data_IF_525152918819
#
_entry.id   IF_525152918819
#
_cell.length_a   1.000
_cell.length_b   1.000
_cell.length_c   1.000
_cell.angle_alpha   90.00
_cell.angle_beta   90.00
_cell.angle_gamma   90.00
#
_symmetry.space_group_name_H-M   'P 1'
#
loop_
_entity.id
_entity.type
_entity.pdbx_description
1 polymer ?
#
# COMPACT_ATOMS: atom_id res chain seq x y z
N UNK A 1 10.15 -22.52 -8.29
CA UNK A 1 11.18 -22.00 -8.71
C UNK A 1 11.70 -20.36 -8.48
N UNK A 2 11.03 -19.57 -9.88
CA UNK A 2 11.40 -17.89 -9.29
C UNK A 2 11.41 -17.37 -8.43
N UNK A 3 10.25 -17.76 -7.47
CA UNK A 3 10.62 -17.19 -5.87
C UNK A 3 12.12 -17.47 -5.47
N UNK A 4 12.58 -18.04 -5.89
CA UNK A 4 13.72 -18.53 -5.39
C UNK A 4 15.18 -17.54 -5.68
N UNK A 5 14.67 -16.93 -7.31
CA UNK A 5 15.54 -16.42 -7.85
C UNK A 5 15.19 -15.00 -7.21
N UNK A 6 14.11 -14.31 -6.97
CA UNK A 6 13.71 -13.66 -6.58
C UNK A 6 14.05 -13.31 -5.01
N UNK A 7 14.45 -14.67 -4.08
CA UNK A 7 14.78 -14.25 -2.36
C UNK A 7 16.04 -13.78 -3.02
N UNK A 8 16.97 -14.53 -3.91
CA UNK A 8 18.19 -14.41 -4.04
C UNK A 8 18.72 -13.28 -4.76
N UNK A 9 18.01 -12.53 -5.50
CA UNK A 9 18.43 -11.49 -5.61
C UNK A 9 18.12 -10.47 -4.77
N UNK A 10 16.97 -10.37 -3.96
CA UNK A 10 16.68 -9.55 -2.55
C UNK A 10 17.67 -9.55 -1.17
N UNK A 11 18.58 -10.74 -1.32
CA UNK A 11 19.40 -10.63 -0.44
C UNK A 11 20.51 -10.03 -0.81
N UNK A 12 20.93 -10.44 -2.39
CA UNK A 12 22.20 -9.90 -2.96
C UNK A 12 22.35 -8.41 -3.79
N UNK A 13 20.89 -7.95 -3.71
CA UNK A 13 21.19 -6.59 -3.68
C UNK A 13 21.07 -5.92 -2.59
N UNK A 14 21.79 -5.04 -2.72
CA UNK A 14 21.73 -3.44 -1.35
C UNK A 14 20.63 -2.82 -1.92
N UNK A 15 19.01 -3.45 -2.51
CA UNK A 15 18.25 -2.23 -2.94
C UNK A 15 16.48 -3.57 -2.82
N UNK A 16 15.78 -2.65 -2.77
CA UNK A 16 14.07 -3.44 -2.46
C UNK A 16 13.89 -3.85 -3.97
N UNK A 17 13.14 -4.63 -3.94
CA UNK A 17 12.33 -5.46 -5.24
C UNK A 17 11.00 -4.69 -5.19
N UNK A 18 10.86 -4.50 -6.25
CA UNK A 18 9.24 -4.09 -6.55
C UNK A 18 9.12 -5.52 -7.97
N UNK A 19 8.61 -5.88 -7.62
CA UNK A 19 7.47 -6.85 -8.11
C UNK A 19 6.28 -7.02 -8.75
N UNK A 20 6.16 -6.82 -9.80
CA UNK A 20 4.94 -6.16 -10.61
C UNK A 20 4.20 -7.63 -11.07
N UNK A 21 3.02 -8.09 -11.02
CA UNK A 21 2.06 -8.98 -11.40
C UNK A 21 1.11 -8.80 -11.92
N UNK A 22 0.17 -9.80 -12.77
CA UNK A 22 -1.00 -9.70 -13.25
C UNK A 22 -1.99 -9.12 -12.64
N UNK A 23 -1.93 -9.83 -11.45
CA UNK A 23 -3.05 -9.92 -10.47
C UNK A 23 -2.47 -9.74 -9.06
N UNK A 24 -3.73 -9.40 -8.14
CA UNK A 24 -3.35 -9.92 -6.61
C UNK A 24 -2.82 -11.60 -6.24
N UNK A 25 -3.36 -12.31 -6.57
CA UNK A 25 -3.41 -13.69 -6.52
C UNK A 25 -2.14 -14.04 -6.56
N UNK A 26 -1.25 -13.80 -7.69
CA UNK A 26 0.11 -13.64 -7.56
C UNK A 26 1.01 -13.13 -6.67
N UNK A 27 0.80 -11.44 -6.87
CA UNK A 27 1.37 -10.44 -5.90
C UNK A 27 1.55 -11.08 -4.37
N UNK A 28 0.38 -12.03 -4.09
CA UNK A 28 0.21 -12.39 -2.53
C UNK A 28 1.41 -14.09 -2.47
N UNK A 29 0.79 -14.81 -3.62
CA UNK A 29 2.06 -15.81 -3.84
C UNK A 29 3.35 -15.76 -3.22
N UNK A 30 3.81 -14.19 -4.37
CA UNK A 30 5.05 -14.30 -4.12
C UNK A 30 5.38 -13.66 -3.15
N UNK A 31 4.79 -12.74 -2.19
CA UNK A 31 5.05 -12.33 -0.86
C UNK A 31 5.11 -13.42 0.04
N UNK A 32 4.09 -14.26 0.12
CA UNK A 32 4.51 -15.17 1.03
C UNK A 32 5.26 -16.23 0.85
N UNK A 33 5.72 -16.52 -0.45
CA UNK A 33 6.91 -17.25 -0.74
C UNK A 33 8.18 -16.88 -0.59
N UNK A 34 7.92 -15.35 -0.65
CA UNK A 34 9.52 -14.59 -0.63
C UNK A 34 9.40 -14.54 1.36
N UNK A 35 8.78 -14.51 1.98
CA UNK A 35 8.45 -14.06 3.54
C UNK A 35 8.92 -15.90 3.79
N UNK A 36 8.56 -16.80 3.27
CA UNK A 36 8.88 -18.13 3.61
C UNK A 36 10.61 -18.40 3.33
N UNK A 37 10.83 -17.67 2.12
CA UNK A 37 12.50 -17.70 2.24
C UNK A 37 13.43 -17.05 2.94
N UNK A 38 12.87 -16.12 4.33
CA UNK A 38 13.07 -15.13 5.08
C UNK A 38 13.82 -13.70 4.23
N UNK A 39 12.72 -12.98 3.44
CA UNK A 39 13.19 -11.73 2.43
C UNK A 39 11.46 -11.35 3.53
N UNK A 40 12.12 -10.10 3.92
CA UNK A 40 11.18 -9.31 4.08
C UNK A 40 10.17 -9.14 3.12
N UNK A 41 8.80 -9.16 2.64
CA UNK A 41 7.61 -9.12 1.76
C UNK A 41 6.57 -8.63 1.69
N UNK A 42 6.15 -7.60 1.04
CA UNK A 42 5.09 -7.12 1.81
C UNK A 42 3.40 -7.09 0.24
N UNK A 43 2.31 -6.82 0.43
CA UNK A 43 1.77 -6.94 -0.77
C UNK A 43 1.37 -5.51 -0.71
N UNK A 44 1.47 -4.36 -2.23
CA UNK A 44 0.50 -3.49 -1.88
C UNK A 44 -0.63 -3.74 -2.95
N UNK A 45 -1.73 -3.67 -2.53
CA UNK A 45 -2.94 -4.05 -3.20
C UNK A 45 -3.29 -3.30 -3.96
N UNK A 46 -4.39 -3.41 -5.07
CA UNK A 46 -5.53 -2.21 -5.79
C UNK A 46 -6.51 -1.90 -4.24
N UNK A 47 -7.14 -0.78 -4.12
CA UNK A 47 -8.18 -0.66 -3.50
C UNK A 47 -8.98 -0.03 -4.55
N UNK A 48 -10.33 0.57 -3.85
CA UNK A 48 -11.81 1.40 -4.48
C UNK A 48 -11.32 2.42 -3.98
N UNK A 49 -11.66 3.11 -5.09
CA UNK A 49 -11.57 4.26 -4.45
C UNK A 49 -12.93 5.09 -4.11
N UNK A 50 -13.02 5.73 -2.85
CA UNK A 50 -14.04 5.71 -1.72
C UNK A 50 -14.87 7.25 -3.03
N UNK A 51 -15.97 7.39 -4.12
CA UNK A 51 -16.17 8.55 -4.68
C UNK A 51 -17.54 8.85 -4.55
N UNK A 52 -18.21 7.60 -4.01
CA UNK A 52 -19.44 8.29 -3.41
C UNK A 52 -19.61 8.37 -1.85
N UNK A 53 -20.71 8.80 -1.62
CA UNK A 53 -21.04 8.90 -0.03
C UNK A 53 -21.49 7.65 0.56
N UNK A 54 -21.04 6.25 0.73
CA UNK A 54 -21.22 5.13 0.60
C UNK A 54 -21.00 5.08 2.45
N UNK A 55 -22.28 4.57 3.03
CA UNK A 55 -21.88 4.16 4.50
C UNK A 55 -20.97 2.62 5.16
N UNK A 56 -20.21 2.94 5.79
CA UNK A 56 -19.73 1.15 5.89
C UNK A 56 -18.51 0.53 5.06
N UNK A 57 -18.15 1.50 4.34
CA UNK A 57 -17.32 1.60 3.34
C UNK A 57 -15.65 1.02 4.01
N UNK A 58 -15.62 -0.14 3.98
CA UNK A 58 -14.22 -0.72 5.02
C UNK A 58 -12.90 0.56 4.55
N UNK A 59 -11.89 0.22 5.29
CA UNK A 59 -10.69 0.71 5.14
C UNK A 59 -9.64 -0.10 4.60
N UNK A 60 -9.90 -1.37 4.99
CA UNK A 60 -8.77 -2.37 4.96
C UNK A 60 -7.46 -2.35 4.12
N UNK A 61 -7.92 -2.05 2.95
CA UNK A 61 -7.39 -2.02 1.62
C UNK A 61 -6.39 -0.83 1.51
N UNK A 62 -6.61 0.21 1.96
CA UNK A 62 -6.16 1.79 2.23
C UNK A 62 -5.22 1.48 3.11
N UNK A 63 -5.51 1.53 4.45
CA UNK A 63 -4.84 0.94 5.98
C UNK A 63 -3.75 -0.20 4.86
N UNK A 64 -3.67 -1.40 4.57
CA UNK A 64 -2.40 -2.22 4.14
C UNK A 64 -1.55 -1.40 2.94
N UNK A 65 -2.12 -0.53 2.25
CA UNK A 65 -1.37 -0.01 1.67
C UNK A 65 -0.66 1.24 2.12
N UNK A 66 -0.83 1.87 3.29
CA UNK A 66 -0.51 2.76 4.22
C UNK A 66 0.87 1.90 5.36
N UNK A 67 0.38 0.95 5.65
CA UNK A 67 1.61 -0.01 5.71
C UNK A 67 2.40 -0.62 5.63
N UNK A 68 2.18 -0.65 3.87
CA UNK A 68 3.35 -0.78 2.94
C UNK A 68 4.01 0.50 2.59
N UNK A 69 3.86 1.59 2.78
CA UNK A 69 4.19 2.31 2.28
C UNK A 69 4.88 3.57 3.62
N UNK A 70 4.35 2.96 4.93
CA UNK A 70 5.18 3.41 6.29
C UNK A 70 6.53 2.16 6.38
N UNK A 71 6.81 1.14 5.79
CA UNK A 71 7.31 -0.09 5.82
C UNK A 71 7.94 0.22 4.92
N UNK A 72 8.16 0.40 3.54
CA UNK A 72 9.51 1.13 2.34
C UNK A 72 10.09 2.36 3.12
N UNK A 73 9.37 3.66 3.59
CA UNK A 73 9.96 4.55 4.37
C UNK A 73 11.19 4.50 5.48
N UNK A 74 10.33 3.47 5.86
CA UNK A 74 11.09 2.97 7.57
C UNK A 74 12.54 1.98 6.72
N UNK A 75 12.46 1.36 5.69
CA UNK A 75 13.39 0.46 5.42
C UNK A 75 13.38 -0.76 5.93
N UNK A 76 11.94 -1.35 5.99
CA UNK A 76 11.97 -2.42 6.87
C UNK A 76 11.98 -3.71 5.45
N UNK A 77 11.23 -3.25 4.33
CA UNK A 77 11.17 -4.23 3.35
C UNK A 77 12.42 -4.44 2.41
N UNK A 78 12.34 -5.65 1.88
CA UNK A 78 13.22 -5.93 0.87
C UNK A 78 12.72 -6.26 -0.40
N UNK A 79 11.21 -6.51 -0.30
CA UNK A 79 10.49 -6.68 -1.74
C UNK A 79 8.87 -5.99 -1.40
N UNK A 80 8.86 -5.75 -2.59
CA UNK A 80 6.83 -5.14 -2.51
C UNK A 80 6.31 -5.89 -3.52
N UNK A 81 5.72 -6.93 -3.34
CA UNK A 81 5.00 -7.07 -4.63
C UNK A 81 3.07 -6.70 -5.12
N UNK A 82 3.25 -5.96 -6.25
CA UNK A 82 2.38 -5.10 -6.69
C UNK A 82 1.75 -5.85 -7.50
N UNK A 83 0.14 -5.75 -7.48
CA UNK A 83 -0.60 -6.24 -8.84
C UNK A 83 -0.90 -4.60 -9.90
N UNK A 84 -0.60 -5.19 -11.12
CA UNK A 84 -0.59 -3.58 -12.19
C UNK A 84 -1.92 -3.24 -11.65
N UNK A 85 -2.94 -3.26 -11.39
CA UNK A 85 -4.30 -2.35 -10.94
C UNK A 85 -3.81 -1.20 -9.69
N UNK A 86 -2.88 -1.97 -8.52
CA UNK A 86 -2.74 -1.50 -7.42
C UNK A 86 -1.31 -0.54 -7.76
N UNK A 87 -0.69 -0.77 -9.18
CA UNK A 87 0.74 -0.04 -9.28
C UNK A 87 0.62 0.99 -9.80
N UNK A 88 -0.59 0.86 -10.49
CA UNK A 88 -0.85 2.48 -11.54
C UNK A 88 -1.88 3.44 -11.10
N UNK A 89 -2.32 2.90 -9.96
CA UNK A 89 -2.76 3.83 -8.66
C UNK A 89 -2.57 5.29 -8.00
N UNK A 90 -2.54 6.36 -7.82
CA UNK A 90 -2.44 6.91 -7.33
C UNK A 90 -2.80 7.11 -5.79
N UNK A 91 -1.59 7.36 -4.83
CA UNK A 91 -1.20 7.40 -3.74
C UNK A 91 -0.46 9.04 -3.57
N UNK A 92 -0.49 9.14 -1.92
CA UNK A 92 0.22 10.52 -1.25
C UNK A 92 1.93 10.16 -1.96
N UNK A 93 2.16 11.12 -2.28
CA UNK A 93 3.92 11.48 -2.30
C UNK A 93 4.34 11.30 -1.14
N UNK A 94 5.50 10.35 -1.56
CA UNK A 94 5.99 10.34 -0.14
C UNK A 94 6.93 11.41 0.33
N UNK A 95 7.13 12.58 0.21
CA UNK A 95 7.37 14.06 0.84
C UNK A 95 6.33 13.98 1.54
N UNK A 96 4.91 14.09 1.23
CA UNK A 96 3.55 14.71 2.22
C UNK A 96 3.56 13.35 3.25
N UNK A 97 3.49 12.22 2.89
CA UNK A 97 3.84 10.91 3.76
C UNK A 97 4.81 11.12 4.73
N UNK A 98 5.93 11.49 4.61
CA UNK A 98 7.13 11.80 5.85
C UNK A 98 6.73 12.80 6.48
N UNK A 99 6.36 14.32 5.87
CA UNK A 99 6.16 15.02 6.49
C UNK A 99 4.81 15.17 7.85
N UNK A 100 3.72 14.22 7.45
CA UNK A 100 3.00 13.67 8.64
C UNK A 100 3.51 12.47 9.60
N UNK A 101 4.05 11.84 9.09
CA UNK A 101 4.85 10.76 10.02
C UNK A 101 5.78 11.83 10.92
N UNK A 102 5.32 10.84 12.44
CA UNK A 102 6.07 11.30 13.71
C UNK A 102 6.43 10.18 14.32
N UNK A 103 7.91 10.38 14.77
CA UNK A 103 8.39 9.70 15.82
C UNK A 103 7.73 10.07 17.40
N UNK A 104 7.12 9.02 18.49
CA UNK A 104 7.11 9.51 19.70
C UNK A 104 7.80 8.69 20.55
N UNK A 105 8.05 8.74 21.29
CA UNK A 105 9.13 8.53 22.96
C UNK A 105 8.86 8.38 24.11
N UNK A 106 8.97 7.73 24.71
CA UNK A 106 8.73 8.79 26.72
C UNK A 106 9.88 9.31 26.82
N UNK A 107 9.65 10.25 26.91
CA UNK A 107 10.15 11.72 27.66
C UNK A 107 9.86 12.70 26.64
N UNK A 108 9.35 12.32 25.38
CA UNK A 108 9.17 13.55 24.76
C UNK A 108 8.13 14.47 25.18
N UNK A 109 8.16 16.22 25.39
CA UNK A 109 7.18 16.99 25.14
C UNK A 109 6.09 17.20 24.56
N UNK A 110 4.96 16.58 24.35
CA UNK A 110 3.58 16.88 23.44
C UNK A 110 2.72 16.96 24.32
N UNK A 111 1.91 18.48 23.68
CA UNK A 111 0.86 18.85 24.92
C UNK A 111 -0.60 18.51 24.01
N UNK A 112 -1.48 17.80 24.35
CA UNK A 112 -2.30 16.84 24.35
C UNK A 112 -2.99 17.57 22.73
N UNK A 113 -3.43 19.00 22.61
CA UNK A 113 -3.99 19.81 21.97
C UNK A 113 -3.12 19.48 20.51
N UNK A 114 -1.68 19.34 20.62
CA UNK A 114 -1.03 19.44 19.63
C UNK A 114 -1.36 18.03 19.19
N UNK A 115 -0.66 17.05 20.15
CA UNK A 115 -0.98 15.35 19.67
C UNK A 115 -2.43 15.67 18.71
N UNK A 116 -3.36 16.22 19.74
CA UNK A 116 -4.50 15.95 18.85
C UNK A 116 -4.59 16.56 17.60
N UNK A 117 -4.18 17.72 16.89
CA UNK A 117 -3.93 18.21 15.84
C UNK A 117 -3.07 17.48 14.97
N UNK A 118 -2.14 16.99 15.55
CA UNK A 118 -1.41 16.25 14.52
C UNK A 118 -2.11 14.87 13.84
N UNK A 119 -3.16 14.52 15.36
CA UNK A 119 -3.48 12.85 14.58
C UNK A 119 -4.79 13.43 13.45
N UNK A 120 -5.61 14.49 14.15
CA UNK A 120 -6.29 15.23 12.50
C UNK A 120 -5.91 15.34 11.62
N UNK A 121 -4.34 16.20 11.53
CA UNK A 121 -3.60 16.36 10.40
C UNK A 121 -3.37 14.94 9.29
N UNK A 122 -2.87 14.05 9.98
CA UNK A 122 -2.53 12.62 10.18
C UNK A 122 -3.50 11.41 9.24
N UNK A 123 -4.69 12.54 9.50
CA UNK A 123 -6.05 11.53 8.83
C UNK A 123 -7.09 10.59 10.11
N UNK A 124 -6.39 10.70 11.25
CA UNK A 124 -7.31 9.77 12.27
C UNK A 124 -8.33 10.12 12.69
N UNK A 125 -9.23 8.87 12.89
CA UNK A 125 -10.41 9.30 13.75
C UNK A 125 -10.43 9.69 15.35
N UNK A 126 -10.75 10.18 15.70
CA UNK A 126 -11.32 10.31 17.18
C UNK A 126 -12.48 9.63 17.52
N UNK A 127 -11.82 8.50 18.57
CA UNK A 127 -12.91 7.50 19.04
C UNK A 127 -13.12 7.69 20.55
N UNK A 128 -14.25 7.19 21.84
CA UNK A 128 -14.21 7.36 22.78
C UNK A 128 -13.53 5.74 22.98
N UNK A 129 -13.54 4.99 22.43
CA UNK A 129 -12.46 3.77 22.28
C UNK A 129 -11.67 3.70 21.05
N UNK A 130 -10.42 3.23 21.02
CA UNK A 130 -10.07 2.49 19.81
C UNK A 130 -10.82 0.83 19.37
N UNK A 131 -11.09 0.87 18.73
CA UNK A 131 -11.49 -0.39 17.98
C UNK A 131 -10.49 -0.84 16.74
N UNK A 132 -10.19 -0.15 15.98
CA UNK A 132 -9.35 -0.09 14.96
C UNK A 132 -8.24 0.98 14.64
N UNK A 133 -7.64 -0.30 13.44
CA UNK A 133 -6.58 0.91 13.06
C UNK A 133 -7.36 2.55 12.21
N UNK A 134 -6.03 3.14 12.58
CA UNK A 134 -6.48 4.69 11.51
C UNK A 134 -6.93 5.36 12.97
N UNK A 135 -7.64 4.94 14.12
CA UNK A 135 -8.10 5.57 15.52
C UNK A 135 -7.29 6.04 16.54
N UNK A 136 -7.67 7.13 17.30
CA UNK A 136 -7.39 7.30 18.52
C UNK A 136 -8.50 7.69 19.39
N UNK A 137 -7.86 7.48 20.76
CA UNK A 137 -8.15 8.27 22.02
C UNK A 137 -8.02 8.87 22.83
N UNK A 138 -8.49 9.89 23.21
CA UNK A 138 -7.75 10.95 24.64
C UNK A 138 -8.74 10.93 25.89
N UNK A 139 -8.12 10.32 26.59
CA UNK A 139 -9.23 10.53 27.67
C UNK A 139 -7.93 10.57 28.99
N UNK A 140 -8.57 12.17 29.97
CA UNK A 140 -7.22 12.61 30.79
C UNK A 140 -5.92 12.21 30.38
N UNK A 141 -5.24 11.72 31.15
CA UNK A 141 -3.51 11.53 30.79
C UNK A 141 -3.13 10.32 30.14
N UNK A 142 -4.47 9.72 29.41
CA UNK A 142 -3.76 8.11 28.55
C UNK A 142 -4.26 9.17 27.08
N UNK A 143 -3.36 8.72 25.88
CA UNK A 143 -4.20 9.03 24.66
C UNK A 143 -3.60 7.28 24.25
N UNK A 144 -4.44 6.94 23.24
CA UNK A 144 -5.07 5.44 22.42
C UNK A 144 -4.36 6.08 21.04
N UNK A 145 -3.77 5.28 20.55
CA UNK A 145 -2.98 5.31 18.72
C UNK A 145 -2.93 4.16 18.51
N UNK A 146 -4.02 4.12 17.24
CA UNK A 146 -3.39 2.37 16.44
C UNK A 146 -3.24 3.11 14.80
N UNK A 147 -1.60 2.73 14.65
CA UNK A 147 -1.58 3.19 13.28
C UNK A 147 -1.96 2.22 12.36
N UNK A 148 -1.63 2.55 11.04
CA UNK A 148 -1.91 1.45 10.12
C UNK A 148 -0.94 -0.05 9.86
N UNK A 149 0.41 0.65 10.27
CA UNK A 149 1.43 -0.11 10.35
C UNK A 149 1.67 -0.75 11.51
N UNK A 150 0.91 -0.86 12.47
CA UNK A 150 1.05 -0.91 13.86
C UNK A 150 0.52 -2.54 13.83
N UNK A 151 0.93 -3.42 14.76
CA UNK A 151 0.66 -5.11 15.03
C UNK A 151 -0.21 -4.61 16.04
N UNK A 152 -0.21 -3.93 16.80
CA UNK A 152 -1.11 -3.64 17.72
C UNK A 152 -1.28 -1.69 18.47
N UNK A 153 -2.07 -1.24 18.98
CA UNK A 153 -2.58 -0.34 19.29
C UNK A 153 -1.67 0.03 20.38
N UNK A 154 -1.20 1.33 20.58
CA UNK A 154 -0.19 1.75 21.58
C UNK A 154 -0.86 2.62 22.29
N UNK A 155 -0.67 2.92 24.00
CA UNK A 155 -0.80 3.39 24.87
C UNK A 155 0.12 4.20 25.63
N UNK A 156 0.08 5.66 25.22
CA UNK A 156 0.35 6.55 25.79
C UNK A 156 0.11 7.49 27.27
N UNK A 157 0.71 6.99 28.43
CA UNK A 157 0.47 7.61 29.64
C UNK A 157 1.24 9.15 29.93
N UNK A 158 0.69 10.47 30.40
CA UNK A 158 1.17 11.51 30.13
C UNK A 158 1.36 11.61 31.84
N UNK A 159 2.27 12.76 31.52
CA UNK A 159 2.66 13.24 33.41
C UNK A 159 2.95 14.97 32.82
N UNK A 160 1.78 15.71 33.14
CA UNK A 160 1.61 16.92 32.20
C UNK A 160 1.68 16.65 30.68
N UNK A 161 2.93 17.74 30.46
CA UNK A 161 2.78 17.61 28.51
C UNK A 161 3.98 16.39 28.41
N UNK A 162 4.45 15.56 29.34
CA UNK A 162 5.64 14.46 28.75
C UNK A 162 5.10 13.43 29.03
N UNK A 163 5.60 12.95 27.51
CA UNK A 163 5.01 11.20 27.61
C UNK A 163 5.89 10.52 28.44
N UNK A 164 5.63 9.96 29.52
CA UNK A 164 5.64 9.08 30.61
C UNK A 164 5.87 8.01 30.33
N UNK A 165 4.96 7.33 30.02
CA UNK A 165 4.97 6.04 29.44
C UNK A 165 4.50 5.77 28.32
N UNK A 166 4.80 4.48 28.00
CA UNK A 166 4.35 3.57 26.59
C UNK A 166 4.46 2.81 26.33
N UNK A 167 3.15 1.90 26.10
CA UNK A 167 2.68 0.18 26.13
C UNK A 167 1.67 -0.10 24.78
N UNK A 168 1.72 -1.35 24.34
CA UNK A 168 1.32 -1.56 23.61
C UNK A 168 -0.17 -2.45 24.78
N UNK A 169 -1.31 -2.44 23.72
CA UNK A 169 -2.56 -3.03 24.57
C UNK A 169 -3.48 -3.81 23.58
N UNK A 170 -3.79 -4.69 24.15
CA UNK A 170 -5.34 -5.59 23.62
C UNK A 170 -6.44 -4.72 23.27
N UNK A 171 -6.83 -5.20 22.37
CA UNK A 171 -8.16 -4.63 21.86
C UNK A 171 -9.26 -4.95 22.08
N UNK A 172 -9.93 -6.35 23.01
CA UNK A 172 -10.76 -6.81 23.39
C UNK A 172 -10.96 -6.54 24.81
N UNK A 173 -9.34 -6.77 25.15
CA UNK A 173 -9.56 -6.69 26.81
C UNK A 173 -9.14 -5.24 27.43
N UNK A 174 -8.71 -4.13 26.36
CA UNK A 174 -8.13 -2.77 26.94
C UNK A 174 -7.14 -2.73 27.68
N UNK A 175 -6.39 -4.12 28.02
CA UNK A 175 -5.54 -3.90 29.31
C UNK A 175 -4.01 -3.93 28.41
N UNK A 176 -3.11 -3.07 29.32
CA UNK A 176 -2.08 -3.15 28.87
C UNK A 176 -1.35 -4.34 28.92
N UNK A 177 0.21 -4.22 27.82
CA UNK A 177 0.90 -5.39 26.96
C UNK A 177 1.88 -4.84 27.34
N UNK A 178 2.76 -5.44 26.51
CA UNK A 178 4.24 -4.91 26.66
C UNK A 178 4.46 -3.52 26.59
N UNK A 179 5.51 -2.97 27.15
CA UNK A 179 6.22 -1.91 27.28
C UNK A 179 7.25 -1.27 25.80
N UNK A 180 6.56 -0.11 25.30
CA UNK A 180 7.63 0.06 24.18
C UNK A 180 8.37 1.37 24.31
N UNK A 181 8.92 1.68 23.28
CA UNK A 181 10.65 2.75 23.74
C UNK A 181 10.02 3.50 22.60
N UNK A 182 9.30 3.25 21.34
CA UNK A 182 9.05 4.06 20.29
C UNK A 182 7.58 3.98 19.83
N UNK A 183 6.95 5.32 18.89
CA UNK A 183 6.02 4.69 17.78
C UNK A 183 6.43 5.39 16.85
N UNK A 184 6.31 5.16 15.69
CA UNK A 184 5.73 5.60 14.44
C UNK A 184 4.46 5.80 14.04
N UNK A 185 3.90 7.09 14.69
CA UNK A 185 2.48 8.16 14.00
C UNK A 185 2.75 7.89 12.67
N UNK A 186 2.49 6.85 11.37
CA UNK A 186 2.08 7.55 10.21
C UNK A 186 0.44 7.94 10.15
N UNK A 187 0.58 8.16 8.79
CA UNK A 187 -0.46 8.73 8.08
C UNK A 187 -1.85 7.67 8.28
N UNK A 188 -3.20 7.62 8.10
CA UNK A 188 -4.56 7.07 8.44
C UNK A 188 -5.24 7.04 7.42
N UNK A 189 -4.58 7.98 6.40
CA UNK A 189 -5.48 7.90 5.02
C UNK A 189 -4.63 8.59 3.70
N UNK A 190 -4.63 7.90 2.86
CA UNK A 190 -3.90 8.83 1.58
C UNK A 190 -3.83 9.89 0.96
N UNK A 191 -5.34 10.74 1.49
CA UNK A 191 -5.65 11.90 1.24
C UNK A 191 -5.69 12.46 2.51
N UNK A 192 -4.46 13.22 2.50
CA UNK A 192 -4.52 14.11 4.01
C UNK A 192 -4.94 15.61 3.74
N UNK A 193 -6.11 16.33 3.97
CA UNK A 193 -6.21 17.30 4.15
C UNK A 193 -6.31 18.37 5.00
N UNK A 194 -5.79 18.07 6.39
CA UNK A 194 -5.98 18.09 7.41
C UNK A 194 -7.30 18.68 8.40
N UNK A 195 -7.44 19.68 8.66
CA UNK A 195 -9.17 20.33 9.28
C UNK A 195 -10.18 20.46 8.03
N UNK A 196 -11.29 19.71 8.81
CA UNK A 196 -12.47 20.41 7.33
C UNK A 196 -12.36 21.74 6.70
N UNK A 197 -12.58 22.11 7.38
CA UNK A 197 -12.01 24.15 6.83
C UNK A 197 -10.97 24.06 6.36
N UNK A 198 -10.23 23.46 5.65
CA UNK A 198 -8.55 23.60 4.85
C UNK A 198 -8.82 22.65 3.76
N UNK A 199 -9.85 21.79 3.99
CA UNK A 199 -10.34 20.79 2.78
C UNK A 199 -11.34 21.68 1.64
N UNK A 200 -12.36 22.06 2.67
CA UNK A 200 -12.83 23.66 2.05
C UNK A 200 -12.78 24.79 1.39
N UNK A 201 -11.56 25.41 2.08
CA UNK A 201 -10.88 26.35 1.40
C UNK A 201 -10.32 25.73 0.21
N UNK A 202 -9.60 24.94 0.52
CA UNK A 202 -9.61 24.35 -1.25
C UNK A 202 -9.87 23.69 -2.58
N UNK A 203 -10.99 23.47 -1.91
CA UNK A 203 -12.03 22.64 -3.21
C UNK A 203 -12.68 24.06 -3.33
N UNK A 204 -13.30 25.25 -2.83
CA UNK A 204 -13.67 26.73 -2.97
C UNK A 204 -12.56 27.22 -4.26
N UNK A 205 -11.29 27.26 -3.44
CA UNK A 205 -10.17 27.90 -4.51
C UNK A 205 -10.40 27.30 -5.67
N UNK A 206 -9.70 26.07 -5.66
CA UNK A 206 -9.86 24.89 -7.05
C UNK A 206 -11.20 25.22 -8.05
N UNK A 207 -12.55 25.12 -7.67
CA UNK A 207 -13.62 25.88 -8.42
C UNK A 207 -13.21 26.98 -8.53
N UNK A 208 -13.35 28.28 -8.16
CA UNK A 208 -12.74 29.21 -8.37
C UNK A 208 -12.13 29.69 -9.86
N UNK A 209 -11.16 29.09 -9.66
CA UNK A 209 -10.28 28.67 -10.79
C UNK A 209 -10.77 28.35 -12.49
N UNK A 210 -11.93 27.29 -12.14
CA UNK A 210 -12.47 27.02 -13.29
C UNK A 210 -13.75 28.01 -13.95
N UNK A 211 -13.84 27.46 -15.39
CA UNK A 211 -15.17 28.74 -15.85
C UNK A 211 -15.95 27.61 -16.78
N UNK A 212 -17.05 28.16 -17.13
CA UNK A 212 -18.35 27.77 -18.06
C UNK A 212 -18.61 26.70 -17.34
N UNK A 213 -19.38 25.49 -18.59
CA UNK A 213 -19.79 24.04 -18.08
C UNK A 213 -19.08 23.41 -16.64
N UNK A 214 -18.11 23.48 -17.05
CA UNK A 214 -16.49 22.63 -15.96
C UNK A 214 -16.84 23.28 -14.48
N UNK A 215 -17.06 24.60 -14.23
CA UNK A 215 -17.27 25.38 -12.95
C UNK A 215 -18.69 25.09 -12.99
N UNK A 216 -19.51 25.03 -13.19
CA UNK A 216 -21.25 24.48 -12.91
C UNK A 216 -20.81 23.19 -12.37
N UNK A 217 -20.54 22.35 -13.03
CA UNK A 217 -20.00 20.32 -12.85
C UNK A 217 -19.39 20.49 -11.81
N UNK A 218 -18.53 21.31 -11.20
CA UNK A 218 -17.20 21.15 -9.76
C UNK A 218 -18.02 21.43 -8.75
N UNK A 219 -19.52 22.58 -8.87
CA UNK A 219 -20.50 23.45 -7.98
C UNK A 219 -20.87 22.66 -7.62
N UNK A 220 -21.36 21.70 -8.27
CA UNK A 220 -22.86 20.52 -8.14
C UNK A 220 -22.14 19.46 -7.78
N UNK A 221 -21.00 18.60 -7.83
CA UNK A 221 -20.65 17.67 -7.45
C UNK A 221 -19.74 17.68 -5.80
N UNK A 222 -19.90 18.90 -5.64
CA UNK A 222 -19.04 19.22 -4.42
C UNK A 222 -19.82 19.34 -3.18
N UNK A 223 -21.08 20.21 -3.69
CA UNK A 223 -22.25 20.31 -2.82
C UNK A 223 -22.14 20.23 -1.49
N UNK A 224 -22.72 18.74 -1.53
CA UNK A 224 -23.08 18.13 -0.43
C UNK A 224 -21.74 17.83 0.44
N UNK A 225 -20.81 17.75 0.05
CA UNK A 225 -18.96 17.51 0.69
C UNK A 225 -18.55 18.64 1.28
N UNK A 226 -18.95 19.89 0.56
CA UNK A 226 -18.81 21.06 1.09
C UNK A 226 -19.91 21.67 2.29
N UNK A 227 -21.04 21.36 2.33
CA UNK A 227 -21.87 21.45 3.41
C UNK A 227 -21.26 20.82 4.27
N UNK A 228 -20.96 19.59 4.40
CA UNK A 228 -20.17 18.93 5.31
C UNK A 228 -19.14 19.05 6.00
N UNK A 229 -18.00 19.75 5.07
CA UNK A 229 -17.07 20.13 5.86
C UNK A 229 -17.42 21.60 6.34
N UNK A 230 -18.25 22.28 5.67
CA UNK A 230 -18.46 23.49 6.78
C UNK A 230 -19.05 23.34 8.00
N UNK A 231 -19.70 22.02 8.02
CA UNK A 231 -20.34 21.42 9.37
C UNK A 231 -19.41 20.99 10.52
N UNK A 232 -18.20 20.90 9.59
CA UNK A 232 -17.18 20.42 10.74
C UNK A 232 -17.01 18.90 10.90
N UNK A 233 -17.30 18.13 9.35
CA UNK A 233 -17.32 16.81 9.37
C UNK A 233 -16.38 16.63 7.97
N UNK A 234 -15.48 15.59 7.87
CA UNK A 234 -15.21 15.21 6.79
C UNK A 234 -15.68 13.86 6.47
N UNK A 235 -16.16 14.48 5.02
CA UNK A 235 -16.58 13.40 3.90
C UNK A 235 -15.99 12.15 3.67
N UNK A 236 -16.60 10.87 3.75
CA UNK A 236 -15.99 9.76 3.48
C UNK A 236 -15.71 9.43 2.29
N UNK A 237 -15.85 10.52 1.29
CA UNK A 237 -15.73 10.75 -0.68
C UNK A 237 -14.61 10.87 -0.49
N UNK A 238 -13.78 11.43 0.06
CA UNK A 238 -12.43 12.07 0.01
C UNK A 238 -11.58 11.94 -0.94
N UNK A 239 -11.66 10.86 -1.56
CA UNK A 239 -10.83 10.12 -2.59
C UNK A 239 -10.76 10.86 -4.12
N UNK A 240 -11.96 11.39 -4.60
CA UNK A 240 -12.43 12.20 -5.36
C UNK A 240 -11.38 13.51 -5.31
N UNK A 241 -10.95 13.99 -4.70
CA UNK A 241 -10.36 15.20 -4.27
C UNK A 241 -8.28 15.06 -4.53
N UNK A 242 -8.25 13.74 -4.94
CA UNK A 242 -6.81 13.29 -5.10
C UNK A 242 -5.87 14.00 -5.54
N UNK A 243 -6.00 14.63 -6.84
CA UNK A 243 -5.62 15.60 -7.27
C UNK A 243 -5.41 16.71 -7.15
N UNK A 244 -6.83 17.49 -6.63
CA UNK A 244 -6.58 18.61 -6.35
C UNK A 244 -5.88 19.13 -5.07
N UNK A 245 -5.65 17.76 -4.17
CA UNK A 245 -4.60 17.60 -2.68
C UNK A 245 -3.03 17.40 -3.41
N UNK A 246 -3.23 16.96 -4.28
CA UNK A 246 -1.86 16.42 -4.72
C UNK A 246 -1.78 16.45 -6.01
N UNK A 247 -1.82 17.93 -6.68
CA UNK A 247 -1.24 18.13 -8.02
C UNK A 247 -0.26 17.10 -8.93
N UNK A 248 0.49 17.17 -8.57
CA UNK A 248 1.60 16.04 -8.85
C UNK A 248 1.91 14.42 -7.97
N UNK A 249 0.72 13.88 -8.24
CA UNK A 249 0.22 12.63 -7.20
C UNK A 249 1.46 11.64 -7.87
N UNK A 250 1.62 10.85 -6.52
CA UNK A 250 2.85 9.51 -6.66
C UNK A 250 2.07 8.09 -6.98
N UNK A 251 3.12 7.12 -7.44
CA UNK A 251 2.99 5.85 -7.21
C UNK A 251 3.40 5.50 -6.30
N UNK A 252 3.32 4.06 -6.06
CA UNK A 252 4.16 3.04 -4.95
C UNK A 252 5.34 3.34 -5.46
N UNK A 253 6.20 2.99 -6.67
CA UNK A 253 7.32 3.34 -7.08
C UNK A 253 8.22 4.67 -6.91
N UNK A 254 7.17 5.82 -6.58
CA UNK A 254 8.33 7.12 -5.71
C UNK A 254 8.11 6.69 -4.23
N UNK A 255 8.32 5.31 -3.98
CA UNK A 255 8.69 5.64 -2.84
C UNK A 255 9.98 4.27 -2.11
N UNK A 256 10.52 4.19 -3.54
CA UNK A 256 11.58 3.62 -3.85
C UNK A 256 12.77 4.29 -4.03
N UNK A 257 13.85 3.98 -3.50
CA UNK A 257 15.45 4.41 -3.93
C UNK A 257 15.94 3.80 -4.76
N UNK A 258 15.44 3.85 -5.92
CA UNK A 258 16.43 2.83 -7.28
C UNK A 258 15.75 1.48 -6.88
N UNK A 259 14.76 0.74 -7.09
CA UNK A 259 14.13 -0.60 -7.02
C UNK A 259 15.08 -0.94 -8.30
N UNK A 260 15.30 -2.21 -8.22
CA UNK A 260 14.97 -3.56 -9.25
C UNK A 260 13.66 -3.16 -9.29
N UNK A 261 13.26 -3.06 -10.66
CA UNK A 261 11.41 -3.32 -11.15
C UNK A 261 11.58 -4.89 -11.83
N UNK A 262 10.95 -5.86 -11.31
CA UNK A 262 10.66 -6.98 -11.71
C UNK A 262 9.30 -7.43 -12.42
N UNK A 263 9.15 -7.73 -13.86
CA UNK A 263 7.90 -7.38 -14.57
C UNK A 263 7.59 -9.34 -14.28
N UNK A 264 6.37 -9.90 -14.16
CA UNK A 264 6.07 -11.12 -13.83
C UNK A 264 5.30 -11.20 -15.41
N UNK A 265 5.61 -12.22 -15.98
CA UNK A 265 4.54 -12.55 -17.23
C UNK A 265 4.28 -11.21 -17.74
N UNK A 266 5.20 -10.76 -18.76
CA UNK A 266 5.30 -9.47 -19.70
C UNK A 266 3.80 -9.27 -20.22
N UNK A 267 3.40 -10.33 -20.91
CA UNK A 267 2.61 -10.44 -22.19
C UNK A 267 1.25 -10.41 -21.07
N UNK A 268 1.13 -10.92 -20.12
CA UNK A 268 -0.27 -11.06 -19.14
C UNK A 268 -0.19 -9.85 -18.32
N UNK A 269 0.76 -8.86 -18.08
CA UNK A 269 0.81 -7.81 -17.65
C UNK A 269 -0.15 -6.84 -18.78
N UNK A 270 0.42 -7.28 -19.96
CA UNK A 270 -0.47 -5.86 -21.20
C UNK A 270 -1.89 -6.37 -20.89
N UNK A 271 -1.82 -7.62 -21.13
CA UNK A 271 -3.46 -7.99 -20.90
C UNK A 271 -4.44 -7.30 -19.60
N UNK A 272 -3.79 -7.38 -18.61
CA UNK A 272 -4.01 -6.95 -17.28
C UNK A 272 -3.90 -5.08 -17.26
N UNK A 273 -3.04 -5.17 -17.68
CA UNK A 273 -3.60 -3.18 -17.89
C UNK A 273 -4.51 -2.82 -18.79
N UNK A 274 -4.69 -3.85 -20.12
CA UNK A 274 -5.74 -3.10 -21.20
C UNK A 274 -7.11 -3.47 -20.31
N UNK A 275 -7.39 -4.44 -19.98
CA UNK A 275 -8.45 -4.78 -19.00
C UNK A 275 -8.98 -3.95 -18.05
N UNK A 276 -7.98 -3.47 -17.19
CA UNK A 276 -7.93 -2.58 -16.29
C UNK A 276 -8.13 -1.34 -16.71
N UNK A 277 -7.37 -1.06 -17.65
CA UNK A 277 -8.38 0.66 -18.73
C UNK A 277 -9.39 0.86 -18.90
N UNK A 278 -10.13 -0.11 -19.80
CA UNK A 278 -11.13 -0.46 -20.23
C UNK A 278 -12.09 -0.18 -19.10
N UNK A 279 -11.86 -0.74 -18.20
CA UNK A 279 -13.00 -0.92 -16.94
C UNK A 279 -12.87 0.25 -15.98
N UNK A 280 -11.83 0.82 -15.98
CA UNK A 280 -11.82 2.02 -15.86
C UNK A 280 -12.30 3.55 -16.34
N UNK A 281 -11.77 3.25 -17.39
CA UNK A 281 -12.52 3.89 -18.38
C UNK A 281 -14.16 4.28 -18.61
N UNK A 282 -14.77 2.80 -18.37
CA UNK A 282 -16.18 3.00 -18.09
C UNK A 282 -16.92 3.37 -16.60
N UNK A 283 -16.19 3.16 -15.80
CA UNK A 283 -16.75 3.60 -14.59
C UNK A 283 -16.23 5.01 -14.12
N UNK A 284 -15.38 5.60 -14.56
CA UNK A 284 -14.89 7.36 -14.83
C UNK A 284 -16.20 7.75 -15.59
N UNK A 285 -16.39 7.26 -16.70
CA UNK A 285 -17.31 7.99 -17.40
C UNK A 285 -18.95 8.34 -17.30
N UNK A 286 -18.82 6.64 -16.43
CA UNK A 286 -20.58 6.55 -15.76
C UNK A 286 -20.10 7.38 -14.22
N UNK A 287 -19.36 7.67 -13.50
CA UNK A 287 -19.42 8.98 -12.71
C UNK A 287 -19.15 10.29 -12.96
N UNK A 288 -18.70 10.87 -14.17
CA UNK A 288 -18.61 12.21 -14.81
C UNK A 288 -19.96 12.40 -15.37
N UNK A 289 -21.20 11.08 -16.19
CA UNK A 289 -22.58 11.52 -16.89
C UNK A 289 -23.33 11.29 -15.01
N UNK A 290 -23.27 11.05 -14.00
CA UNK A 290 -24.13 10.66 -13.02
C UNK A 290 -23.66 12.03 -12.26
N UNK A 291 -22.57 13.24 -12.80
CA UNK A 291 -22.43 14.04 -11.71
C UNK A 291 -21.31 13.69 -10.28
N UNK A 292 -20.97 12.79 -9.95
CA UNK A 292 -20.25 12.38 -9.01
C UNK A 292 -18.79 12.87 -8.91
N UNK A 293 -18.36 12.89 -10.46
CA UNK A 293 -16.76 13.39 -10.95
C UNK A 293 -17.38 14.72 -11.52
N UNK A 294 -16.13 15.53 -11.54
CA UNK A 294 -16.23 16.79 -12.40
C UNK A 294 -15.14 16.50 -13.51
N UNK A 295 -14.92 17.05 -14.39
CA UNK A 295 -13.65 16.98 -15.27
C UNK A 295 -12.26 17.84 -14.57
N UNK A 296 -11.56 17.46 -14.20
CA UNK A 296 -10.01 17.47 -13.65
C UNK A 296 -10.08 16.96 -12.12
N UNK A 297 -10.79 16.22 -11.18
CA UNK A 297 -11.23 15.30 -10.26
C UNK A 297 -11.10 13.85 -10.75
N UNK A 298 -11.47 13.19 -11.93
CA UNK A 298 -11.18 12.30 -12.80
C UNK A 298 -9.89 11.40 -12.91
N UNK A 299 -8.52 12.22 -12.46
CA UNK A 299 -7.41 11.61 -12.89
C UNK A 299 -6.74 11.05 -11.63
N UNK A 300 -7.24 9.83 -11.50
CA UNK A 300 -6.86 8.95 -10.11
C UNK A 300 -5.89 7.85 -10.36
N UNK A 301 -5.46 7.50 -11.74
CA UNK A 301 -4.41 6.76 -12.09
C UNK A 301 -3.16 7.10 -12.36
N UNK A 302 -2.26 6.29 -13.22
CA UNK A 302 -1.23 6.82 -14.17
C UNK A 302 -2.15 6.25 -15.20
N UNK A 303 -1.64 7.18 -16.19
CA UNK A 303 -1.76 6.77 -17.87
C UNK A 303 -1.76 5.21 -18.42
N UNK A 304 -2.44 4.42 -19.20
CA UNK A 304 -1.43 3.37 -20.26
C UNK A 304 -0.39 3.54 -20.78
N UNK A 305 -0.21 2.28 -20.49
CA UNK A 305 1.72 2.81 -21.14
C UNK A 305 2.47 3.16 -20.20
N UNK A 306 2.04 3.83 -18.90
CA UNK A 306 2.78 4.31 -18.01
C UNK A 306 4.23 3.47 -17.11
N UNK A 307 3.94 1.95 -16.84
CA UNK A 307 4.50 1.32 -16.78
C UNK A 307 5.95 0.61 -17.63
N UNK A 308 5.27 0.54 -18.91
CA UNK A 308 6.45 0.44 -19.85
C UNK A 308 7.43 1.84 -19.51
N UNK A 309 6.80 2.57 -20.01
CA UNK A 309 7.95 3.83 -19.91
C UNK A 309 8.59 3.64 -18.55
N UNK A 310 8.54 3.29 -17.43
CA UNK A 310 9.63 2.88 -16.74
C UNK A 310 10.35 2.51 -16.55
N UNK A 311 10.06 0.73 -17.60
CA UNK A 311 11.42 0.16 -18.03
C UNK A 311 12.48 0.78 -18.17
N UNK A 312 12.27 2.07 -19.00
CA UNK A 312 13.35 2.25 -19.21
C UNK A 312 14.70 3.54 -18.40
N UNK A 313 13.63 3.74 -17.26
CA UNK A 313 14.21 4.73 -16.56
C UNK A 313 14.74 3.59 -15.32
N UNK A 314 14.13 2.59 -15.00
CA UNK A 314 14.46 1.58 -13.87
C UNK A 314 15.59 0.43 -14.53
N UNK A 315 15.99 -0.45 -13.16
CA UNK A 315 16.28 -1.41 -13.73
C UNK A 315 15.56 -1.92 -13.51
N UNK A 316 15.19 -3.29 -15.07
CA UNK A 316 14.06 -3.63 -15.24
C UNK A 316 14.69 -5.56 -15.36
N UNK A 317 13.77 -6.36 -15.13
CA UNK A 317 13.94 -7.99 -15.21
C UNK A 317 12.89 -7.90 -15.67
N UNK A 318 12.58 -8.68 -17.24
CA UNK A 318 11.50 -9.47 -17.28
C UNK A 318 11.62 -10.86 -16.84
N UNK A 319 10.46 -11.67 -16.42
CA UNK A 319 10.33 -12.99 -15.61
C UNK A 319 9.30 -13.47 -16.81
N UNK A 320 9.66 -15.03 -17.47
CA UNK A 320 8.71 -15.08 -18.06
C UNK A 320 8.56 -16.91 -18.60
N UNK A 321 8.03 -17.41 -18.32
CA UNK A 321 8.03 -19.18 -18.98
C UNK A 321 8.39 -19.40 -19.97
N UNK A 322 7.96 -18.75 -20.78
CA UNK A 322 8.36 -19.20 -22.38
C UNK A 322 9.03 -17.60 -22.94
N UNK A 323 9.85 -17.56 -23.60
CA UNK A 323 10.72 -16.33 -23.78
C UNK A 323 9.75 -15.76 -25.22
N UNK A 324 9.04 -14.69 -24.98
CA UNK A 324 8.26 -13.90 -26.12
C UNK A 324 9.22 -12.70 -26.55
N UNK A 325 8.27 -12.37 -27.77
CA UNK A 325 9.43 -10.58 -28.40
C UNK A 325 8.57 -9.60 -27.66
N UNK A 326 9.63 -8.55 -26.93
CA UNK A 326 8.81 -7.41 -26.31
C UNK A 326 10.10 -6.12 -27.20
N UNK A 327 9.12 -5.80 -28.10
CA UNK A 327 9.41 -4.35 -28.83
C UNK A 327 9.68 -3.55 -28.10
N UNK A 328 8.82 -3.13 -27.26
CA UNK A 328 9.06 -2.14 -26.19
C UNK A 328 9.63 -2.06 -24.92
N UNK A 329 10.97 -2.70 -24.92
CA UNK A 329 11.22 -3.03 -23.87
C UNK A 329 12.41 -3.18 -24.31
N UNK A 330 13.73 -2.33 -23.99
CA UNK A 330 15.15 -3.02 -24.88
C UNK A 330 15.91 -3.90 -23.53
N UNK A 331 16.20 -4.62 -24.56
CA UNK A 331 16.47 -6.53 -23.89
C UNK A 331 18.20 -6.03 -23.58
N UNK A 332 18.61 -6.15 -22.88
CA UNK A 332 20.39 -6.22 -22.91
C UNK A 332 21.07 -7.26 -22.12
N UNK A 333 20.12 -8.35 -21.97
CA UNK A 333 20.96 -10.11 -21.76
C UNK A 333 19.65 -10.71 -21.59
N UNK A 334 19.57 -12.09 -22.07
CA UNK A 334 18.90 -12.84 -21.82
C UNK A 334 19.36 -14.10 -20.78
N UNK A 335 19.14 -14.40 -19.98
CA UNK A 335 19.38 -15.58 -18.41
C UNK A 335 18.22 -16.74 -18.79
N UNK A 336 18.99 -17.66 -19.15
CA UNK A 336 17.86 -18.95 -19.26
C UNK A 336 18.54 -19.82 -17.62
N UNK A 337 16.99 -19.75 -16.80
CA UNK A 337 17.11 -20.51 -15.68
C UNK A 337 16.69 -21.62 -16.03
N UNK A 338 17.62 -22.93 -16.12
CA UNK A 338 16.78 -24.15 -16.23
C UNK A 338 16.14 -24.57 -15.21
N UNK A 339 14.90 -25.16 -15.38
CA UNK A 339 14.04 -25.76 -14.93
C UNK A 339 13.08 -26.78 -15.47
N UNK A 340 13.04 -27.59 -14.62
CA UNK A 340 12.53 -29.10 -15.17
C UNK A 340 11.15 -29.18 -14.17
N UNK A 341 9.68 -29.73 -14.74
CA UNK A 341 8.79 -30.03 -13.84
C UNK A 341 8.97 -31.39 -13.46
N UNK A 342 8.54 -31.47 -11.94
CA UNK A 342 9.27 -32.41 -11.11
C UNK A 342 7.59 -33.24 -11.48
N UNK A 343 7.98 -34.45 -11.32
CA UNK A 343 6.45 -35.54 -11.20
C UNK A 343 5.63 -35.16 -10.61
N UNK A 344 4.56 -35.64 -10.10
CA UNK A 344 2.86 -35.15 -9.00
C UNK A 344 3.46 -36.70 -8.43
N UNK A 345 4.26 -36.08 -7.12
CA UNK A 345 4.14 -37.56 -6.74
C UNK A 345 2.84 -37.75 -5.55
N UNK A 346 1.74 -37.40 -5.88
CA UNK A 346 0.53 -37.59 -5.23
C UNK A 346 0.01 -37.60 -4.17
N UNK A 347 1.04 -37.12 -2.87
CA UNK A 347 0.97 -37.00 -1.74
C UNK A 347 1.45 -38.03 -1.01
N UNK A 348 2.77 -38.95 -1.91
CA UNK A 348 3.09 -39.81 -1.31
C UNK A 348 4.93 -39.94 -1.38
N UNK A 349 4.99 -39.28 0.22
CA UNK A 349 6.07 -39.10 0.82
C UNK A 349 7.06 -40.07 0.24
N UNK A 350 7.27 -41.67 0.07
CA UNK A 350 7.86 -42.21 -0.60
C UNK A 350 8.92 -42.21 -1.87
N UNK A 351 7.35 -42.04 -3.05
CA UNK A 351 8.27 -41.33 -4.16
C UNK A 351 9.26 -40.45 -3.69
N UNK A 352 8.31 -39.06 -3.19
CA UNK A 352 9.09 -38.08 -3.42
C UNK A 352 10.90 -38.07 -2.69
N UNK A 353 10.56 -39.35 -1.82
CA UNK A 353 11.92 -39.58 -1.12
C UNK A 353 13.02 -40.75 -2.45
N UNK A 354 12.60 -41.19 -2.79
CA UNK A 354 13.36 -41.84 -3.79
C UNK A 354 13.98 -41.25 -4.70
N UNK A 355 13.18 -39.77 -5.64
CA UNK A 355 13.86 -38.74 -6.41
C UNK A 355 14.43 -38.24 -5.91
N UNK A 356 14.65 -37.79 -4.27
CA UNK A 356 15.90 -36.86 -3.82
C UNK A 356 16.54 -37.68 -3.30
N UNK A 357 16.91 -38.71 -2.32
CA UNK A 357 17.74 -39.34 -2.30
C UNK A 357 19.18 -39.55 -3.30
N UNK A 358 19.09 -40.15 -4.57
CA UNK A 358 19.93 -39.66 -5.44
C UNK A 358 20.86 -38.65 -5.27
N UNK A 359 20.11 -37.63 -5.47
CA UNK A 359 20.59 -35.98 -5.65
C UNK A 359 21.53 -36.02 -4.23
N UNK A 360 20.85 -35.94 -3.00
CA UNK A 360 21.65 -35.63 -1.63
C UNK A 360 22.59 -36.55 -1.65
N UNK A 361 22.70 -37.75 -2.11
CA UNK A 361 23.89 -39.13 -1.91
C UNK A 361 24.77 -38.61 -2.72
N UNK A 362 24.42 -37.71 -3.62
CA UNK A 362 25.32 -36.64 -4.95
C UNK A 362 26.00 -35.92 -4.74
N UNK A 363 25.69 -35.05 -3.13
CA UNK A 363 25.95 -34.17 -2.40
C UNK A 363 25.35 -32.82 -3.04
N UNK A 364 23.81 -32.35 -3.62
CA UNK A 364 22.94 -32.00 -4.37
C UNK A 364 22.46 -31.42 -2.83
N UNK A 365 22.54 -30.05 -2.67
CA UNK A 365 21.40 -29.50 -1.57
C UNK A 365 19.99 -29.40 -1.87
N UNK A 366 19.30 -29.90 -1.66
CA UNK A 366 18.01 -30.38 -1.87
C UNK A 366 17.19 -29.45 -0.68
N UNK A 367 15.85 -28.30 -1.07
CA UNK A 367 15.20 -28.22 -0.50
C UNK A 367 13.67 -27.79 -0.84
N UNK A 368 13.10 -27.99 0.11
CA UNK A 368 11.36 -28.97 -0.48
C UNK A 368 10.78 -27.43 0.23
N UNK A 369 9.85 -27.43 -0.37
CA UNK A 369 8.97 -25.98 -0.08
C UNK A 369 7.70 -26.43 0.14
N UNK A 370 7.39 -26.45 1.55
CA UNK A 370 5.82 -27.18 1.72
C UNK A 370 4.67 -25.65 1.72
N UNK A 371 3.74 -25.48 1.36
CA UNK A 371 2.90 -24.76 1.12
C UNK A 371 2.11 -24.86 2.52
N UNK A 372 1.91 -25.18 3.42
CA UNK A 372 1.39 -25.56 5.06
C UNK A 372 2.20 -25.76 6.05
N UNK A 373 1.79 -25.02 7.26
CA UNK A 373 2.74 -26.16 8.45
C UNK A 373 2.49 -27.17 8.29
N UNK A 374 1.44 -27.76 8.31
CA UNK A 374 0.80 -29.59 8.52
C UNK A 374 1.89 -29.80 7.48
N UNK A 375 2.12 -29.67 5.95
CA UNK A 375 3.03 -30.42 5.76
C UNK A 375 4.40 -29.91 5.55
N UNK A 376 4.84 -28.97 6.61
CA UNK A 376 6.30 -29.47 6.96
C UNK A 376 6.65 -30.30 7.64
N UNK A 377 5.22 -30.32 8.18
CA UNK A 377 5.63 -31.73 9.53
C UNK A 377 5.47 -32.75 9.51
N UNK A 378 4.72 -33.21 7.87
CA UNK A 378 4.64 -34.52 7.58
C UNK A 378 6.14 -34.88 6.56
#
# INVERSE_FOLDING_TARGET
PISMVYAALAKALDKPLCIVTPGEAEATRFAGDLNALGVAAAVFPARDYVLRPIEGTGREYEYRRLAVLGDLVGGRLQAVCVPDEGLTQYTTPRADFCANTRSLRPGDTLPRSELTALLYGAGYTRRDQVDGPGQFSIRGDIADIYAPDMKQPARMEFWGDEIDTMHTFDLATQRRDEPIEKIYVSPAREILFGQPADAAEKIRSYIKKARGRRRTALETCTAADLAQLDGGVMPVNMDKYLTLRYPEPATILDYFDDPLLILEEPASLREAERATAFRRGEELSALLEDGVLAAGLDKLYAESGWLWAQCATHRTLCAENFARSMPDVPLKAIVNAPAHTLPAWGGEVAALLEDIQPLCSGGTAVTVMAGTPRARSE
#
